data_IF_830169227012
#
_entry.id   IF_830169227012
#
_cell.length_a   1.000
_cell.length_b   1.000
_cell.length_c   1.000
_cell.angle_alpha   90.00
_cell.angle_beta   90.00
_cell.angle_gamma   90.00
#
_symmetry.space_group_name_H-M   'P 1'
#
loop_
_entity.id
_entity.type
_entity.pdbx_description
1 polymer ?
#
# COMPACT_ATOMS: atom_id res chain seq x y z
N UNK A 1 -6.16 6.53 -6.35
CA UNK A 1 -4.69 6.66 -6.07
C UNK A 1 -4.31 5.89 -7.22
N UNK A 2 -4.79 5.13 -8.13
CA UNK A 2 -4.62 4.42 -9.11
C UNK A 2 -3.44 5.66 -9.87
N UNK A 3 -3.20 6.77 -10.18
CA UNK A 3 -2.50 7.64 -11.19
C UNK A 3 -0.93 7.49 -10.11
N UNK A 4 -1.19 7.58 -9.12
CA UNK A 4 -0.11 7.50 -8.25
C UNK A 4 0.58 5.96 -7.92
N UNK A 5 0.23 4.83 -8.18
CA UNK A 5 1.18 4.12 -8.59
C UNK A 5 0.76 3.73 -9.77
N UNK A 6 0.82 4.43 -10.90
CA UNK A 6 1.40 4.11 -12.25
C UNK A 6 2.12 5.32 -12.39
N UNK A 7 2.33 6.08 -11.69
CA UNK A 7 4.42 7.20 -11.65
C UNK A 7 4.98 6.59 -11.27
N UNK A 8 4.65 5.95 -9.45
CA UNK A 8 5.64 5.16 -9.05
C UNK A 8 6.32 4.26 -9.49
N UNK A 9 5.30 2.93 -10.07
CA UNK A 9 6.06 2.10 -11.25
C UNK A 9 7.08 2.64 -12.25
N UNK A 10 6.16 3.79 -13.01
CA UNK A 10 7.14 4.13 -14.37
C UNK A 10 8.47 5.13 -13.87
N UNK A 11 8.78 5.63 -12.42
CA UNK A 11 10.11 6.12 -11.69
C UNK A 11 10.79 4.97 -11.44
N UNK A 12 10.34 3.39 -11.68
CA UNK A 12 11.38 2.53 -11.50
C UNK A 12 10.50 1.62 -10.00
N UNK A 13 9.86 2.39 -8.94
CA UNK A 13 9.29 1.58 -7.94
C UNK A 13 8.64 0.29 -8.16
N UNK A 14 8.85 -0.74 -7.05
CA UNK A 14 8.25 -1.90 -6.51
C UNK A 14 7.16 -1.20 -6.42
N UNK A 15 6.22 -1.70 -6.71
CA UNK A 15 4.57 -1.04 -6.60
C UNK A 15 3.11 -2.06 -6.15
N UNK A 16 3.10 -2.44 -4.85
CA UNK A 16 1.80 -2.79 -4.38
C UNK A 16 0.68 -2.28 -3.70
N UNK A 17 -0.60 -2.58 -3.68
CA UNK A 17 -1.60 -2.18 -3.48
C UNK A 17 -2.91 -3.41 -2.67
N UNK A 18 -3.88 -2.52 -2.13
CA UNK A 18 -4.86 -3.26 -1.91
C UNK A 18 -6.19 -2.41 -2.08
N UNK A 19 -7.27 -2.92 -2.88
CA UNK A 19 -8.66 -1.60 -3.33
C UNK A 19 -10.00 -2.74 -2.49
N UNK A 20 -11.04 -2.74 -3.01
CA UNK A 20 -11.77 -3.15 -2.32
C UNK A 20 -12.32 -3.73 -4.07
N UNK A 21 -13.35 -5.26 -3.87
CA UNK A 21 -13.28 -6.10 -5.48
C UNK A 21 -14.51 -5.00 -6.54
N UNK A 22 -15.03 -4.17 -6.14
CA UNK A 22 -15.69 -3.06 -7.44
C UNK A 22 -14.61 -2.85 -8.26
N UNK A 23 -15.08 -2.56 -9.51
CA UNK A 23 -14.68 -1.89 -10.57
C UNK A 23 -14.39 -0.76 -10.98
N UNK A 24 -13.73 0.05 -10.48
CA UNK A 24 -13.56 1.27 -11.52
C UNK A 24 -13.12 1.43 -12.33
N UNK A 25 -13.17 2.93 -13.28
CA UNK A 25 -12.69 3.19 -13.98
C UNK A 25 -11.17 2.94 -14.72
N UNK A 26 -10.40 2.95 -13.57
CA UNK A 26 -8.92 3.13 -13.81
C UNK A 26 -8.10 1.64 -13.23
N UNK A 27 -9.45 0.92 -13.26
CA UNK A 27 -8.62 -0.37 -13.51
C UNK A 27 -7.91 -0.94 -14.64
N UNK A 28 -8.56 -0.17 -15.82
CA UNK A 28 -8.23 -0.90 -17.15
C UNK A 28 -6.81 -0.46 -17.04
N UNK A 29 -6.49 1.15 -16.55
CA UNK A 29 -5.32 1.94 -16.83
C UNK A 29 -4.00 1.37 -16.07
N UNK A 30 -4.82 0.73 -14.75
CA UNK A 30 -3.78 -0.27 -13.93
C UNK A 30 -3.42 -1.49 -14.75
N UNK A 31 -4.25 -1.99 -15.44
CA UNK A 31 -3.92 -3.40 -16.08
C UNK A 31 -2.66 -3.08 -16.84
N UNK A 32 -3.13 -1.95 -17.84
CA UNK A 32 -2.30 -1.57 -18.54
C UNK A 32 -0.57 -0.90 -17.88
N UNK A 33 -0.53 -0.77 -17.14
CA UNK A 33 0.27 -0.35 -16.43
C UNK A 33 0.96 -1.45 -15.93
N UNK A 34 0.44 -2.68 -16.05
CA UNK A 34 0.87 -4.33 -15.12
C UNK A 34 0.86 -4.23 -14.00
N UNK A 35 0.28 -3.31 -13.32
CA UNK A 35 -0.57 -3.35 -11.61
C UNK A 35 -1.69 -3.81 -11.67
N UNK A 36 -1.51 -4.96 -10.20
CA UNK A 36 -2.79 -5.50 -10.25
C UNK A 36 -2.86 -5.43 -8.56
N UNK A 37 -3.95 -4.76 -8.37
CA UNK A 37 -4.46 -4.47 -6.67
C UNK A 37 -4.73 -5.74 -6.01
N UNK A 38 -4.21 -5.98 -5.02
CA UNK A 38 -5.19 -7.39 -4.26
C UNK A 38 -5.88 -6.91 -3.73
N UNK A 39 -7.25 -8.26 -3.82
CA UNK A 39 -9.04 -7.51 -3.45
C UNK A 39 -8.98 -7.67 -1.97
N UNK A 40 -9.76 -6.76 -1.45
CA UNK A 40 -10.21 -6.51 -0.25
C UNK A 40 -8.55 -6.30 0.94
N UNK A 41 -8.94 -6.06 2.01
CA UNK A 41 -7.77 -5.60 3.38
C UNK A 41 -7.24 -6.67 4.03
N UNK A 42 -5.62 -6.86 4.00
CA UNK A 42 -5.27 -8.03 5.12
C UNK A 42 -4.31 -7.39 5.58
N UNK A 43 -3.43 -8.07 6.28
CA UNK A 43 -2.25 -7.62 6.88
C UNK A 43 -1.47 -8.35 6.31
N UNK A 44 -1.46 -9.69 5.76
CA UNK A 44 -0.40 -10.52 4.96
C UNK A 44 -0.12 -9.43 3.41
N UNK A 45 -0.66 -8.82 3.10
CA UNK A 45 -0.78 -7.57 1.97
C UNK A 45 0.50 -6.09 2.62
N UNK A 46 0.49 -6.26 3.63
CA UNK A 46 1.58 -5.29 3.78
C UNK A 46 3.14 -6.45 4.29
N UNK A 47 3.85 -6.73 3.41
CA UNK A 47 5.09 -7.21 3.34
C UNK A 47 6.05 -6.40 3.07
N UNK A 48 7.31 -6.29 3.72
CA UNK A 48 8.03 -5.51 3.43
C UNK A 48 8.20 -4.03 2.46
N UNK A 49 7.32 -3.53 2.79
CA UNK A 49 7.09 -2.16 2.06
C UNK A 49 7.86 -1.23 2.82
N UNK A 50 7.98 -0.41 2.35
CA UNK A 50 9.13 0.53 2.84
C UNK A 50 8.24 1.76 2.79
N UNK A 51 7.30 2.16 2.10
CA UNK A 51 6.16 3.03 2.40
C UNK A 51 5.19 2.83 1.95
N UNK A 52 3.88 3.36 3.04
CA UNK A 52 2.47 2.73 2.15
C UNK A 52 1.74 4.17 2.62
N UNK A 53 0.85 4.13 1.87
CA UNK A 53 0.57 5.66 1.24
C UNK A 53 -1.32 5.13 1.50
N UNK A 54 -2.04 5.72 2.20
CA UNK A 54 -3.26 5.18 2.25
C UNK A 54 -4.44 6.46 1.85
N UNK A 55 -5.27 6.70 1.41
CA UNK A 55 -6.31 7.53 1.43
C UNK A 55 -7.76 7.23 2.86
N UNK A 56 -8.32 8.56 3.03
CA UNK A 56 -9.33 8.58 4.24
C UNK A 56 -10.08 7.96 3.68
N UNK A 57 -10.85 6.82 3.15
CA UNK A 57 -11.75 6.36 2.32
C UNK A 57 -11.57 4.41 3.08
N UNK A 58 -12.81 3.83 3.04
CA UNK A 58 -12.12 2.52 3.66
C UNK A 58 -11.88 2.56 4.76
N UNK A 59 -12.39 2.99 6.05
CA UNK A 59 -11.84 3.13 7.50
C UNK A 59 -10.46 3.80 8.24
N UNK A 60 -9.89 4.18 6.62
CA UNK A 60 -8.80 5.47 6.80
C UNK A 60 -7.95 4.62 7.51
N UNK A 61 -7.21 5.26 8.52
CA UNK A 61 -6.26 5.52 9.66
C UNK A 61 -6.49 3.72 10.66
N UNK A 62 -7.77 3.68 10.26
CA UNK A 62 -8.43 2.26 11.32
C UNK A 62 -7.97 0.86 10.34
N UNK A 63 -8.21 1.12 8.88
CA UNK A 63 -7.42 -0.05 8.06
C UNK A 63 -6.61 -1.03 8.83
N UNK A 64 -6.60 -2.19 8.33
CA UNK A 64 -6.22 -3.44 9.01
C UNK A 64 -4.57 -2.99 8.31
N UNK A 65 -4.52 -2.99 7.01
CA UNK A 65 -3.23 -2.54 6.36
C UNK A 65 -2.53 -1.52 6.53
N UNK A 66 -2.62 -0.23 7.52
CA UNK A 66 -2.58 0.87 8.09
C UNK A 66 -1.67 0.49 8.98
N UNK A 67 -2.96 -0.24 10.04
CA UNK A 67 -2.10 -0.47 11.58
C UNK A 67 -1.39 -1.45 11.02
N UNK A 68 -1.10 -2.53 10.42
CA UNK A 68 0.14 -3.63 10.14
C UNK A 68 1.08 -3.06 10.12
N UNK A 69 1.11 -2.01 9.13
CA UNK A 69 2.50 -1.19 9.03
C UNK A 69 3.43 -0.33 9.84
N UNK A 70 1.74 0.51 10.99
CA UNK A 70 2.26 0.71 12.22
C UNK A 70 2.87 0.23 12.98
N UNK A 71 2.63 -0.73 13.28
CA UNK A 71 3.59 -2.11 13.71
C UNK A 71 4.64 -2.41 13.46
N UNK A 72 4.75 -3.20 12.31
CA UNK A 72 5.67 -3.20 11.34
C UNK A 72 6.83 -2.17 11.78
N UNK A 73 6.51 -0.78 11.52
CA UNK A 73 7.43 0.26 11.59
C UNK A 73 7.97 -0.12 13.03
N UNK A 74 7.27 0.16 14.15
CA UNK A 74 7.62 0.22 15.40
C UNK A 74 8.41 -0.95 15.91
N UNK A 75 8.26 -1.87 15.46
CA UNK A 75 8.59 -3.88 15.79
C UNK A 75 10.30 -3.13 15.00
N UNK A 76 10.08 -2.86 14.09
CA UNK A 76 11.94 -2.47 13.67
C UNK A 76 12.60 -1.08 13.94
N UNK A 77 12.08 -0.34 14.66
CA UNK A 77 12.72 0.92 15.55
C UNK A 77 13.08 0.45 17.04
N UNK A 78 12.29 -0.52 17.28
CA UNK A 78 12.33 -0.97 18.74
C UNK A 78 13.61 -2.50 18.43
N UNK A 79 13.83 -2.66 17.36
CA UNK A 79 15.21 -3.37 16.68
C UNK A 79 16.32 -2.74 16.37
N UNK A 80 16.19 -1.94 15.79
CA UNK A 80 17.60 -0.74 15.19
C UNK A 80 17.40 0.81 15.70
N UNK A 81 17.53 1.13 17.03
CA UNK A 81 17.19 2.80 17.14
C UNK A 81 17.84 3.69 16.50
N UNK A 82 18.91 3.74 15.16
CA UNK A 82 19.06 4.49 14.16
C UNK A 82 17.96 5.08 12.89
N UNK A 83 16.82 3.91 13.22
CA UNK A 83 15.86 4.63 12.51
C UNK A 83 14.78 5.27 13.20
N UNK A 84 15.22 5.52 14.18
CA UNK A 84 14.37 6.44 14.93
C UNK A 84 14.33 8.28 14.81
N UNK A 85 13.42 8.75 13.99
CA UNK A 85 13.71 9.98 13.63
C UNK A 85 12.91 10.80 14.27
#
# INVERSE_FOLDING_TARGET
MAPLAIIAKEAGFEVSGSDVSEKFITDEELEKAKITPFTGFSEENISNADLVIATGAHVGMDNIEVKASWQDYNNSNDSNPSLRK
#
